data_IF_078727038923
#
_entry.id   IF_078727038923
#
_cell.length_a   1.000
_cell.length_b   1.000
_cell.length_c   1.000
_cell.angle_alpha   90.00
_cell.angle_beta   90.00
_cell.angle_gamma   90.00
#
_symmetry.space_group_name_H-M   'P 1'
#
loop_
_entity.id
_entity.type
_entity.pdbx_description
1 polymer ?
#
# COMPACT_ATOMS: atom_id res chain seq x y z
N UNK A 1 16.03 24.78 28.43
CA UNK A 1 15.02 25.99 29.04
C UNK A 1 13.63 25.30 28.40
N UNK A 2 12.34 25.81 29.00
CA UNK A 2 11.02 25.09 28.72
C UNK A 2 10.48 25.19 26.98
N UNK A 3 11.21 26.09 26.05
CA UNK A 3 10.64 25.57 24.87
C UNK A 3 11.99 25.18 23.87
N UNK A 4 13.00 24.61 24.40
CA UNK A 4 14.15 23.41 24.25
C UNK A 4 13.87 22.05 24.59
N UNK A 5 13.68 21.38 23.25
CA UNK A 5 13.71 19.69 23.08
C UNK A 5 15.00 19.49 22.43
N UNK A 6 15.75 18.73 23.43
CA UNK A 6 16.82 17.88 22.99
C UNK A 6 16.79 16.22 22.77
N UNK A 7 17.42 16.02 21.53
CA UNK A 7 17.37 14.48 21.45
C UNK A 7 18.80 14.20 21.60
N UNK A 8 19.35 13.08 22.36
CA UNK A 8 20.56 12.42 22.53
C UNK A 8 20.77 11.45 21.90
N UNK A 9 21.68 11.14 21.11
CA UNK A 9 21.99 9.75 20.57
C UNK A 9 22.88 9.19 20.75
N UNK A 10 23.04 7.79 20.96
CA UNK A 10 24.20 7.07 21.04
C UNK A 10 25.34 7.18 20.13
N UNK A 11 24.58 7.26 18.79
CA UNK A 11 25.38 7.00 17.47
C UNK A 11 24.92 8.07 16.40
N UNK A 12 25.65 8.58 15.08
CA UNK A 12 25.26 9.65 14.67
C UNK A 12 23.65 8.45 13.80
N UNK A 13 22.41 8.90 13.23
CA UNK A 13 21.61 8.56 12.71
C UNK A 13 20.91 9.23 11.57
N UNK A 14 21.77 9.26 10.20
CA UNK A 14 21.35 10.15 9.44
C UNK A 14 19.48 10.21 9.07
N UNK A 15 18.67 9.25 9.10
CA UNK A 15 17.64 9.38 9.06
C UNK A 15 16.58 9.70 10.14
N UNK A 16 16.98 9.97 11.21
CA UNK A 16 16.66 10.76 12.52
C UNK A 16 15.44 11.71 12.19
N UNK A 17 15.56 12.76 11.22
CA UNK A 17 14.72 14.15 11.29
C UNK A 17 13.61 13.57 10.38
N UNK A 18 13.89 12.60 9.08
CA UNK A 18 13.08 11.66 8.11
C UNK A 18 12.19 10.90 8.82
N UNK A 19 12.59 10.39 10.12
CA UNK A 19 11.70 9.32 10.75
C UNK A 19 10.65 9.78 11.47
N UNK A 20 11.29 10.95 12.69
CA UNK A 20 10.48 11.84 12.87
C UNK A 20 9.37 12.42 12.52
N UNK A 21 9.49 13.03 10.90
CA UNK A 21 8.57 13.15 10.41
C UNK A 21 7.03 12.09 9.92
N UNK A 22 7.50 11.08 10.25
CA UNK A 22 6.60 10.28 9.99
C UNK A 22 5.13 10.13 11.08
N UNK A 23 3.65 10.00 10.57
CA UNK A 23 2.85 10.66 11.50
C UNK A 23 2.89 9.51 12.23
N UNK A 24 2.90 8.17 12.02
CA UNK A 24 2.96 7.42 12.91
C UNK A 24 4.65 6.50 13.49
N UNK A 25 4.97 6.63 14.63
CA UNK A 25 4.78 6.64 15.94
C UNK A 25 4.98 8.11 16.19
N UNK A 26 5.46 8.78 15.59
CA UNK A 26 6.13 10.21 16.44
C UNK A 26 4.85 11.31 16.41
N UNK A 27 3.87 11.25 16.02
CA UNK A 27 2.66 11.77 16.06
C UNK A 27 2.71 12.92 17.47
N UNK A 28 2.90 14.46 17.83
CA UNK A 28 2.99 15.00 19.25
C UNK A 28 1.94 14.73 19.31
N UNK A 29 1.30 14.59 21.01
CA UNK A 29 -0.19 14.65 21.59
C UNK A 29 0.15 15.81 22.92
N UNK A 30 -0.94 15.96 23.52
CA UNK A 30 -0.90 17.02 24.77
C UNK A 30 -0.80 16.04 26.08
N UNK A 31 -0.14 16.05 26.32
CA UNK A 31 0.31 15.10 27.94
C UNK A 31 -1.29 15.48 28.97
N UNK A 32 -1.74 16.34 28.73
CA UNK A 32 -3.76 16.06 29.30
C UNK A 32 -4.61 15.17 28.14
N UNK A 33 -3.73 14.45 27.46
CA UNK A 33 -4.44 13.70 26.91
C UNK A 33 -4.44 12.24 27.27
N UNK A 34 -2.81 12.29 27.58
CA UNK A 34 -2.18 10.85 28.49
C UNK A 34 -3.28 10.26 29.61
N UNK A 35 -3.29 8.89 30.04
CA UNK A 35 -4.16 8.31 30.86
C UNK A 35 -2.99 7.79 32.19
N UNK A 36 -3.13 8.20 33.31
CA UNK A 36 -1.69 8.31 34.38
C UNK A 36 -0.26 9.03 33.75
N UNK A 37 -0.22 10.14 33.18
CA UNK A 37 0.94 10.10 32.51
C UNK A 37 1.67 9.34 31.47
N UNK A 38 0.84 8.25 30.90
CA UNK A 38 1.76 7.95 30.08
C UNK A 38 0.76 6.81 29.06
N UNK A 39 1.41 7.05 27.58
CA UNK A 39 0.50 6.62 26.47
C UNK A 39 0.20 5.16 25.88
N UNK A 40 1.10 4.23 26.99
CA UNK A 40 1.30 3.16 26.96
C UNK A 40 -0.56 2.35 27.81
N UNK A 41 -0.99 3.30 28.35
CA UNK A 41 -2.16 3.31 29.14
C UNK A 41 -3.31 3.89 28.15
N UNK A 42 -2.86 4.06 27.11
CA UNK A 42 -4.18 4.88 25.90
C UNK A 42 -4.07 5.85 25.87
N UNK A 43 -5.28 7.08 25.48
CA UNK A 43 -5.41 7.97 25.68
C UNK A 43 -6.81 8.49 25.98
N UNK A 44 -7.24 9.44 26.82
CA UNK A 44 -8.36 10.00 27.33
C UNK A 44 -8.86 11.48 26.76
N UNK A 45 -8.87 11.35 24.98
CA UNK A 45 -9.24 12.59 24.58
C UNK A 45 -8.38 12.73 23.24
N UNK A 46 -8.81 13.78 22.28
CA UNK A 46 -7.62 14.03 21.33
C UNK A 46 -7.40 15.61 21.40
N UNK A 47 -6.32 15.37 21.30
CA UNK A 47 -5.88 17.38 21.81
C UNK A 47 -4.91 17.78 21.40
N UNK A 48 -5.08 18.33 19.88
CA UNK A 48 -3.39 18.78 19.30
C UNK A 48 -3.33 19.86 18.40
N UNK A 49 -2.13 20.09 17.63
CA UNK A 49 -2.34 21.07 17.41
C UNK A 49 -2.59 21.44 15.65
N UNK A 50 -3.10 20.92 15.16
CA UNK A 50 -3.76 20.80 13.90
C UNK A 50 -4.74 21.82 13.48
N UNK A 51 -5.07 22.16 12.13
CA UNK A 51 -6.22 23.19 11.26
C UNK A 51 -7.74 22.78 12.10
N UNK A 52 -7.52 21.30 12.51
CA UNK A 52 -8.87 20.99 13.13
C UNK A 52 -9.00 20.30 14.32
N UNK A 53 -10.31 20.49 14.82
CA UNK A 53 -10.56 19.99 16.68
C UNK A 53 -11.96 18.90 16.09
N UNK A 54 -11.38 17.77 16.54
CA UNK A 54 -12.41 16.19 16.41
C UNK A 54 -13.30 17.15 18.13
N UNK A 55 -14.64 17.31 17.48
CA UNK A 55 -15.49 17.67 18.22
C UNK A 55 -16.79 16.71 18.81
N UNK A 56 -16.99 15.89 18.11
CA UNK A 56 -17.61 14.59 17.79
C UNK A 56 -17.32 13.27 17.32
N UNK A 57 -17.36 11.82 18.10
CA UNK A 57 -17.08 10.96 17.47
C UNK A 57 -18.02 9.44 18.10
N UNK A 58 -17.92 8.96 17.04
CA UNK A 58 -18.71 7.68 17.70
C UNK A 58 -18.35 6.32 16.57
N UNK A 59 -17.26 5.78 17.32
CA UNK A 59 -16.93 4.14 16.27
C UNK A 59 -17.62 3.70 16.08
N UNK A 60 -17.04 3.29 14.87
CA UNK A 60 -17.16 2.52 14.07
C UNK A 60 -18.64 3.30 12.94
N UNK A 61 -18.88 4.37 13.53
CA UNK A 61 -20.11 5.62 12.66
C UNK A 61 -19.69 6.57 11.84
N UNK A 62 -18.71 7.52 12.68
CA UNK A 62 -18.12 8.79 12.60
C UNK A 62 -17.80 9.59 12.62
N UNK A 63 -16.64 10.60 12.81
CA UNK A 63 -16.20 11.22 13.07
C UNK A 63 -16.09 13.00 13.00
N UNK A 64 -16.33 14.06 13.82
CA UNK A 64 -16.84 15.40 13.13
C UNK A 64 -15.53 16.16 13.41
N UNK A 65 -15.08 17.16 12.43
CA UNK A 65 -13.75 17.90 12.80
C UNK A 65 -14.08 19.17 12.55
N UNK A 66 -14.00 20.07 13.14
CA UNK A 66 -14.84 21.30 13.56
C UNK A 66 -12.91 22.43 13.18
N UNK A 67 -13.08 23.32 12.22
CA UNK A 67 -11.59 24.18 12.16
C UNK A 67 -11.66 24.84 13.79
N UNK A 68 -10.30 24.14 13.55
CA UNK A 68 -9.33 25.13 15.10
C UNK A 68 -8.78 26.64 14.58
N UNK A 69 -9.99 27.96 15.76
CA UNK A 69 -9.94 29.14 15.41
C UNK A 69 -8.23 29.51 16.33
N UNK A 70 -7.82 28.54 17.15
CA UNK A 70 -6.00 28.82 17.38
C UNK A 70 -5.36 28.15 16.68
N UNK A 71 -5.65 28.08 15.48
CA UNK A 71 -4.51 27.01 14.49
C UNK A 71 -3.73 28.17 14.40
N UNK A 72 -2.19 27.74 14.38
CA UNK A 72 -1.31 28.33 14.22
C UNK A 72 -0.84 29.28 12.47
N UNK A 73 -1.03 27.98 11.79
CA UNK A 73 -0.64 28.21 10.33
C UNK A 73 -1.93 28.92 9.78
N UNK A 74 -2.16 29.34 8.51
CA UNK A 74 -3.50 29.81 7.67
C UNK A 74 -4.58 28.89 7.89
N UNK A 75 -5.83 29.03 8.27
CA UNK A 75 -6.74 29.16 8.22
C UNK A 75 -7.39 28.20 7.74
N UNK A 76 -8.03 26.83 7.82
CA UNK A 76 -8.84 26.03 6.55
C UNK A 76 -9.53 26.58 5.65
N UNK A 77 -9.99 26.57 4.77
CA UNK A 77 -11.17 27.02 3.86
C UNK A 77 -12.85 26.85 4.41
N UNK A 78 -12.46 25.29 4.64
CA UNK A 78 -13.65 24.26 4.81
C UNK A 78 -13.73 24.68 6.87
N UNK A 79 -14.90 24.85 7.29
CA UNK A 79 -15.41 25.05 8.47
C UNK A 79 -15.38 23.76 9.50
N UNK A 80 -16.03 22.90 8.59
CA UNK A 80 -16.63 21.46 9.10
C UNK A 80 -16.02 20.19 8.21
N UNK A 81 -15.52 19.15 8.92
CA UNK A 81 -15.63 17.91 8.17
C UNK A 81 -16.31 16.73 8.94
N UNK A 82 -16.84 16.14 8.63
CA UNK A 82 -17.77 14.87 8.73
C UNK A 82 -17.08 13.54 8.51
N UNK A 83 -16.46 12.72 8.69
CA UNK A 83 -15.97 11.54 8.35
C UNK A 83 -16.56 10.77 8.72
N UNK A 84 -17.77 9.86 7.61
CA UNK A 84 -18.64 8.70 8.09
C UNK A 84 -17.70 7.65 7.76
N UNK A 85 -18.01 6.40 8.49
CA UNK A 85 -17.79 4.71 8.05
C UNK A 85 -18.84 4.29 7.70
N UNK A 86 -18.13 4.00 6.22
CA UNK A 86 -18.78 3.65 5.06
C UNK A 86 -18.43 1.85 4.54
N UNK A 87 -18.11 1.18 5.31
CA UNK A 87 -17.12 -0.24 4.49
C UNK A 87 -17.54 -0.73 3.56
N UNK A 88 -18.60 -1.10 2.82
CA UNK A 88 -18.54 -1.66 1.74
C UNK A 88 -18.39 -0.37 0.38
N UNK A 89 -17.81 -1.43 -0.59
CA UNK A 89 -17.56 -0.27 -1.68
C UNK A 89 -18.73 0.47 -2.63
N UNK A 90 -19.95 -0.81 -2.79
CA UNK A 90 -20.85 0.13 -3.53
C UNK A 90 -21.51 0.96 -2.75
N UNK A 91 -21.80 0.67 -1.75
CA UNK A 91 -22.81 1.52 -0.65
C UNK A 91 -22.06 3.17 -0.39
N UNK A 92 -20.68 3.30 -0.72
CA UNK A 92 -19.93 4.17 -0.44
C UNK A 92 -19.94 5.01 -1.86
N UNK A 93 -19.71 4.76 -3.02
CA UNK A 93 -20.69 5.04 -4.21
C UNK A 93 -21.87 5.30 -4.43
N UNK A 94 -22.68 4.65 -3.88
CA UNK A 94 -24.16 5.44 -4.43
C UNK A 94 -24.50 6.68 -3.12
N UNK A 95 -23.65 6.03 -1.93
CA UNK A 95 -23.30 7.48 -1.28
C UNK A 95 -23.05 8.95 -1.79
N UNK A 96 -21.92 8.85 -2.75
CA UNK A 96 -21.32 9.92 -3.18
C UNK A 96 -22.38 10.42 -4.76
N UNK A 97 -22.56 8.98 -5.00
CA UNK A 97 -23.40 9.43 -6.18
C UNK A 97 -24.83 9.65 -6.25
N UNK A 98 -25.29 9.81 -4.69
CA UNK A 98 -26.64 10.67 -4.20
C UNK A 98 -26.24 11.93 -3.38
N UNK A 99 -24.58 12.42 -3.37
CA UNK A 99 -24.43 13.36 -3.05
C UNK A 99 -24.71 13.44 -1.21
N UNK A 100 -24.75 12.11 -0.45
CA UNK A 100 -24.80 12.03 0.79
C UNK A 100 -23.31 12.56 1.55
N UNK A 101 -22.45 12.07 0.49
CA UNK A 101 -20.84 12.51 0.81
C UNK A 101 -20.23 13.08 -0.34
N UNK A 102 -19.69 13.94 -0.05
CA UNK A 102 -18.89 14.62 -1.59
C UNK A 102 -17.22 14.28 -1.78
N UNK A 103 -16.81 13.07 -0.83
CA UNK A 103 -15.13 12.68 -1.32
C UNK A 103 -15.45 11.41 -0.48
N UNK A 104 -15.08 10.74 -1.49
CA UNK A 104 -13.79 9.37 -1.09
C UNK A 104 -12.31 9.12 -1.38
N UNK A 105 -12.03 9.51 -0.03
CA UNK A 105 -10.34 9.61 0.21
C UNK A 105 -9.73 8.55 0.70
N UNK A 106 -8.58 7.83 0.27
CA UNK A 106 -7.91 7.43 0.96
C UNK A 106 -7.08 5.77 0.15
N UNK A 107 -6.38 5.10 0.26
CA UNK A 107 -5.82 3.68 -0.23
C UNK A 107 -6.86 2.55 0.05
N UNK A 108 -7.41 1.99 -0.94
CA UNK A 108 -8.04 0.88 -0.90
C UNK A 108 -9.47 0.99 -0.33
N UNK A 109 -10.01 2.66 -0.57
CA UNK A 109 -11.40 3.28 -0.73
C UNK A 109 -12.29 2.61 -1.59
N UNK A 110 -11.95 2.59 -2.77
CA UNK A 110 -12.43 1.91 -3.64
C UNK A 110 -11.42 0.88 -4.54
N UNK A 111 -12.23 -0.21 -5.54
CA UNK A 111 -11.55 -0.88 -6.45
C UNK A 111 -11.35 -0.31 -7.28
N UNK A 112 -10.48 -0.83 -8.71
CA UNK A 112 -9.94 -0.30 -9.31
C UNK A 112 -10.94 -0.20 -10.61
N UNK A 113 -11.87 -1.52 -10.79
CA UNK A 113 -13.04 -1.35 -11.38
C UNK A 113 -13.50 0.03 -11.51
N UNK A 114 -14.06 0.07 -9.96
CA UNK A 114 -15.38 1.28 -9.52
C UNK A 114 -14.41 2.37 -10.36
N UNK A 115 -13.16 2.34 -9.80
CA UNK A 115 -12.31 4.06 -10.12
C UNK A 115 -12.53 4.00 -11.27
N UNK A 116 -12.45 2.97 -12.59
CA UNK A 116 -12.13 3.39 -13.66
C UNK A 116 -13.11 4.16 -14.16
N UNK A 117 -14.28 3.65 -14.16
CA UNK A 117 -16.03 3.84 -14.28
C UNK A 117 -16.04 5.52 -14.33
N UNK A 118 -14.96 6.84 -13.27
CA UNK A 118 -15.67 7.65 -13.16
C UNK A 118 -14.27 8.66 -13.69
N UNK A 119 -13.19 7.91 -13.85
CA UNK A 119 -12.22 8.82 -14.19
C UNK A 119 -12.14 9.83 -15.80
N UNK A 120 -13.25 9.42 -16.67
CA UNK A 120 -13.35 10.68 -18.00
C UNK A 120 -15.10 11.10 -17.25
N UNK A 121 -15.28 10.94 -16.05
CA UNK A 121 -16.73 11.37 -15.51
C UNK A 121 -16.48 13.12 -15.80
N UNK A 122 -18.35 13.54 -16.41
CA UNK A 122 -18.00 14.92 -16.34
C UNK A 122 -18.58 15.62 -14.85
N UNK A 123 -18.92 14.74 -13.79
CA UNK A 123 -19.59 14.68 -12.57
C UNK A 123 -18.69 14.60 -11.56
N UNK A 124 -17.66 13.71 -11.90
CA UNK A 124 -16.79 13.75 -10.53
C UNK A 124 -15.89 13.72 -10.83
N UNK A 125 -14.55 13.95 -9.97
CA UNK A 125 -13.21 14.00 -10.20
C UNK A 125 -12.47 13.10 -9.79
N UNK A 126 -11.94 12.37 -10.42
CA UNK A 126 -10.67 11.41 -9.93
C UNK A 126 -9.54 12.22 -9.75
N UNK A 127 -8.65 12.19 -8.86
CA UNK A 127 -7.36 12.57 -8.20
C UNK A 127 -6.95 11.54 -7.75
N UNK A 128 -5.88 10.79 -8.66
CA UNK A 128 -5.02 9.65 -8.71
C UNK A 128 -3.27 10.47 -8.04
N UNK A 129 -2.64 9.80 -6.41
CA UNK A 129 -1.09 10.17 -6.19
C UNK A 129 -0.57 9.94 -7.36
N UNK A 130 1.21 9.74 -7.31
CA UNK A 130 2.15 8.92 -7.81
C UNK A 130 2.20 7.95 -6.67
N UNK A 131 2.49 6.79 -7.81
CA UNK A 131 2.36 5.60 -6.26
C UNK A 131 3.65 5.57 -5.24
N UNK A 132 2.84 5.37 -3.91
CA UNK A 132 3.98 5.85 -2.64
C UNK A 132 4.21 3.86 -2.50
N UNK A 133 3.86 3.14 -3.08
CA UNK A 133 4.05 1.70 -2.08
C UNK A 133 4.23 1.17 -3.15
N UNK A 134 4.46 -0.53 -3.49
CA UNK A 134 4.55 -1.38 -4.61
C UNK A 134 3.83 -2.68 -3.54
N UNK A 135 3.08 -3.22 -4.93
CA UNK A 135 2.63 -4.94 -4.43
C UNK A 135 3.71 -5.51 -5.16
N UNK A 136 3.96 -6.86 -4.28
CA UNK A 136 5.42 -7.42 -4.24
C UNK A 136 4.75 -9.05 -3.53
N UNK A 137 5.38 -9.62 -4.28
CA UNK A 137 5.49 -10.88 -3.60
C UNK A 137 7.17 -11.65 -3.20
N UNK A 138 6.78 -11.69 -1.71
CA UNK A 138 8.20 -12.01 -0.70
C UNK A 138 8.36 -13.54 -1.23
N UNK A 139 9.62 -13.56 -2.08
CA UNK A 139 10.12 -15.31 -1.98
C UNK A 139 10.34 -16.10 -0.79
N UNK A 140 10.62 -16.91 0.19
CA UNK A 140 11.39 -17.39 0.80
C UNK A 140 12.47 -18.00 0.60
N UNK A 141 13.61 -17.50 0.32
CA UNK A 141 14.71 -17.92 0.20
C UNK A 141 15.52 -18.85 0.94
N UNK A 142 15.21 -19.50 1.86
CA UNK A 142 15.54 -20.49 2.68
C UNK A 142 14.88 -21.88 2.28
N UNK A 143 13.71 -21.53 1.21
CA UNK A 143 12.86 -22.96 0.76
C UNK A 143 14.13 -23.08 0.22
N UNK A 144 13.98 -24.57 -0.44
CA UNK A 144 14.69 -25.57 -1.27
C UNK A 144 14.47 -25.55 -2.63
N UNK A 145 13.27 -24.95 -3.29
CA UNK A 145 13.37 -24.41 -4.67
C UNK A 145 13.65 -22.83 -5.04
N UNK A 146 12.64 -22.05 -3.71
CA UNK A 146 13.38 -20.60 -3.82
C UNK A 146 14.18 -20.58 -3.52
N UNK A 147 15.41 -20.85 -2.81
CA UNK A 147 17.07 -21.07 -2.40
C UNK A 147 17.74 -20.67 -3.90
N UNK A 148 17.29 -21.29 -5.01
CA UNK A 148 17.40 -21.34 -6.64
C UNK A 148 17.80 -20.21 -7.29
N UNK A 149 18.29 -19.24 -7.48
CA UNK A 149 18.37 -17.94 -7.72
C UNK A 149 17.54 -17.94 -9.15
N UNK A 150 18.08 -19.10 -10.33
CA UNK A 150 17.39 -19.63 -11.55
C UNK A 150 16.02 -19.33 -11.39
N UNK A 151 15.55 -20.34 -10.64
CA UNK A 151 13.87 -20.41 -9.76
C UNK A 151 13.41 -19.12 -9.94
N UNK A 152 14.15 -17.72 -9.01
CA UNK A 152 13.58 -16.65 -8.43
C UNK A 152 13.41 -16.20 -9.87
N UNK A 153 14.55 -15.71 -11.01
CA UNK A 153 14.89 -15.08 -12.14
C UNK A 153 13.36 -15.73 -13.25
N UNK A 154 13.07 -17.09 -13.30
CA UNK A 154 12.71 -17.71 -14.11
C UNK A 154 11.18 -17.22 -13.74
N UNK A 155 10.82 -16.93 -12.42
CA UNK A 155 9.59 -16.53 -11.94
C UNK A 155 9.20 -15.43 -12.31
N UNK A 156 10.52 -14.36 -11.91
CA UNK A 156 10.06 -12.76 -12.78
C UNK A 156 9.80 -12.85 -14.03
N UNK A 157 11.14 -13.65 -14.96
CA UNK A 157 10.15 -13.62 -16.19
C UNK A 157 8.79 -14.30 -17.08
N UNK A 158 8.18 -15.40 -15.84
CA UNK A 158 7.25 -15.87 -16.37
C UNK A 158 6.02 -14.94 -16.02
N UNK A 159 6.07 -14.00 -15.24
CA UNK A 159 5.59 -12.88 -14.60
C UNK A 159 4.98 -11.61 -14.83
N UNK A 160 3.79 -11.71 -16.24
CA UNK A 160 3.28 -10.39 -17.18
C UNK A 160 2.76 -9.21 -15.99
N UNK A 161 3.76 -8.47 -15.48
CA UNK A 161 2.97 -7.03 -14.83
C UNK A 161 2.25 -6.59 -15.15
N UNK A 162 2.60 -6.26 -16.79
CA UNK A 162 2.08 -5.31 -17.64
C UNK A 162 0.24 -5.57 -17.53
N UNK A 163 -0.04 -7.39 -18.38
CA UNK A 163 -1.21 -7.88 -18.21
C UNK A 163 -1.76 -7.68 -16.61
N UNK A 164 -1.27 -7.51 -15.33
CA UNK A 164 -1.67 -7.15 -14.34
C UNK A 164 -2.14 -6.05 -13.90
N UNK A 165 -1.18 -5.31 -14.80
CA UNK A 165 -2.35 -3.75 -14.16
C UNK A 165 -2.90 -3.14 -15.51
N UNK A 166 -2.68 -3.81 -16.38
CA UNK A 166 -3.88 -3.66 -17.47
C UNK A 166 -5.37 -4.37 -17.26
N UNK A 167 -5.23 -5.28 -16.98
CA UNK A 167 -6.30 -6.31 -16.83
C UNK A 167 -7.22 -6.07 -15.19
N UNK A 168 -6.64 -6.28 -14.12
CA UNK A 168 -6.96 -6.35 -12.98
C UNK A 168 -7.14 -4.62 -12.43
N UNK A 169 -5.78 -4.21 -12.84
CA UNK A 169 -6.06 -2.50 -11.91
C UNK A 169 -6.31 -1.72 -13.41
N UNK A 170 -6.68 -1.67 -14.55
CA UNK A 170 -7.09 -1.05 -15.63
C UNK A 170 -6.11 0.06 -15.88
N UNK A 171 -4.93 -0.35 -15.67
CA UNK A 171 -4.09 0.65 -15.82
C UNK A 171 -3.85 2.01 -14.69
N UNK A 172 -4.62 1.70 -13.91
CA UNK A 172 -4.65 2.82 -12.59
C UNK A 172 -3.53 2.21 -11.34
N UNK A 173 -3.06 1.06 -11.13
CA UNK A 173 -1.87 0.74 -10.97
C UNK A 173 -0.86 0.42 -12.07
N UNK A 174 0.25 1.19 -12.20
CA UNK A 174 1.21 0.90 -13.16
C UNK A 174 2.23 -0.41 -12.46
N UNK A 175 2.74 -1.02 -13.79
CA UNK A 175 3.88 -2.16 -13.47
C UNK A 175 5.43 -1.27 -12.76
N UNK A 176 5.73 -2.10 -11.64
CA UNK A 176 6.84 -1.70 -11.00
C UNK A 176 8.26 -2.73 -11.62
N UNK A 177 9.41 -1.94 -12.12
CA UNK A 177 10.38 -2.64 -11.79
C UNK A 177 11.22 -3.03 -10.49
N UNK A 178 11.06 -1.92 -9.56
CA UNK A 178 11.91 -2.08 -8.84
C UNK A 178 11.03 -1.79 -7.29
N UNK A 179 11.64 -2.27 -5.86
CA UNK A 179 10.70 -2.55 -5.26
C UNK A 179 10.19 -1.16 -4.28
N UNK A 180 10.78 0.11 -4.58
CA UNK A 180 10.80 1.11 -4.25
C UNK A 180 10.79 2.09 -5.67
N UNK A 181 9.38 2.85 -5.54
CA UNK A 181 9.35 3.83 -6.78
C UNK A 181 10.70 5.04 -6.72
N UNK A 182 10.95 5.01 -8.22
CA UNK A 182 11.92 5.97 -8.68
C UNK A 182 11.65 7.59 -7.86
N UNK A 183 10.59 7.66 -7.41
CA UNK A 183 10.19 9.33 -6.70
C UNK A 183 10.77 8.95 -5.42
N UNK A 184 10.95 7.98 -4.43
CA UNK A 184 11.37 7.92 -3.23
C UNK A 184 13.11 8.35 -3.47
N UNK A 185 13.27 9.03 -2.17
CA UNK A 185 14.74 9.90 -2.24
C UNK A 185 15.43 8.72 -2.26
N UNK A 186 16.72 8.40 -2.87
CA UNK A 186 18.09 7.60 -3.59
C UNK A 186 17.64 6.14 -4.14
N UNK A 187 16.36 6.44 -4.51
CA UNK A 187 15.49 4.73 -5.19
C UNK A 187 15.75 4.97 -6.40
N UNK A 188 15.91 6.01 -7.30
CA UNK A 188 16.23 6.36 -8.45
C UNK A 188 17.39 5.56 -9.02
N UNK A 189 17.63 4.04 -9.07
CA UNK A 189 18.51 3.20 -9.60
C UNK A 189 18.03 2.74 -11.22
N UNK A 190 19.25 2.76 -11.88
CA UNK A 190 19.48 2.07 -13.12
C UNK A 190 19.44 0.65 -13.12
N UNK A 191 18.38 0.21 -13.30
CA UNK A 191 18.26 -1.52 -13.81
C UNK A 191 17.31 -1.91 -14.37
N UNK A 192 18.21 -2.79 -15.10
CA UNK A 192 17.74 -3.58 -15.97
C UNK A 192 16.48 -4.30 -15.71
N UNK A 193 15.15 -4.21 -15.68
CA UNK A 193 14.29 -4.79 -15.54
C UNK A 193 13.90 -6.07 -15.70
N UNK A 194 13.20 -7.16 -15.46
CA UNK A 194 13.11 -8.55 -15.79
C UNK A 194 11.85 -8.21 -16.80
N UNK A 195 12.02 -8.20 -18.21
CA UNK A 195 10.38 -8.31 -19.12
C UNK A 195 9.86 -9.56 -19.18
N UNK A 196 9.31 -9.43 -19.30
CA UNK A 196 7.60 -10.91 -19.47
C UNK A 196 8.59 -11.60 -20.70
N UNK A 197 8.95 -12.89 -20.35
CA UNK A 197 9.48 -13.60 -20.97
C UNK A 197 9.48 -15.34 -20.48
N UNK A 198 8.61 -15.93 -21.08
CA UNK A 198 8.56 -17.26 -20.53
C UNK A 198 9.14 -18.34 -21.49
N UNK A 199 9.93 -17.79 -22.44
CA UNK A 199 10.93 -18.69 -23.17
C UNK A 199 12.77 -18.47 -22.84
N UNK A 200 12.49 -17.26 -21.77
CA UNK A 200 14.14 -17.46 -21.05
C UNK A 200 13.73 -17.76 -19.68
N UNK A 201 12.24 -17.84 -19.17
CA UNK A 201 12.03 -18.34 -17.53
C UNK A 201 12.20 -20.13 -18.50
N UNK A 202 12.00 -20.73 -19.12
CA UNK A 202 12.44 -21.95 -19.50
C UNK A 202 13.33 -22.45 -19.46
N UNK A 203 14.32 -21.58 -20.53
CA UNK A 203 15.61 -21.78 -20.66
C UNK A 203 16.15 -21.67 -19.06
N UNK A 204 16.07 -20.71 -18.56
CA UNK A 204 16.55 -20.77 -17.06
C UNK A 204 16.26 -21.77 -16.17
N UNK A 205 15.44 -22.26 -16.04
CA UNK A 205 14.79 -23.59 -15.70
C UNK A 205 15.45 -24.93 -15.90
N UNK A 206 15.37 -25.24 -17.92
CA UNK A 206 16.18 -26.18 -17.79
C UNK A 206 17.80 -26.47 -17.72
N UNK A 207 18.12 -25.01 -17.99
CA UNK A 207 19.74 -24.89 -17.18
C UNK A 207 20.14 -25.39 -15.78
N UNK A 208 19.33 -24.88 -15.20
CA UNK A 208 19.05 -24.72 -13.57
C UNK A 208 18.75 -26.69 -13.09
N UNK A 209 18.90 -27.23 -14.23
CA UNK A 209 18.19 -28.47 -14.18
C UNK A 209 16.33 -29.51 -14.00
N UNK A 210 15.81 -28.16 -13.83
CA UNK A 210 14.61 -28.29 -13.81
C UNK A 210 13.65 -29.02 -15.17
N UNK A 211 13.98 -30.11 -15.67
CA UNK A 211 13.38 -30.74 -16.40
C UNK A 211 11.46 -31.10 -16.77
N UNK A 212 11.31 -30.24 -18.21
CA UNK A 212 9.69 -30.40 -18.15
C UNK A 212 9.55 -31.81 -18.69
N UNK A 213 8.53 -32.17 -17.50
CA UNK A 213 7.64 -33.60 -17.48
C UNK A 213 6.80 -33.96 -18.63
N UNK A 214 6.65 -35.15 -19.08
CA UNK A 214 5.32 -35.04 -20.12
C UNK A 214 3.74 -34.64 -19.86
N UNK A 215 3.70 -34.89 -18.08
CA UNK A 215 2.34 -34.23 -17.38
C UNK A 215 2.47 -32.85 -17.17
N UNK A 216 3.76 -31.76 -18.06
CA UNK A 216 3.52 -30.56 -18.24
C UNK A 216 3.70 -29.50 -16.86
N UNK A 217 4.44 -30.50 -16.08
CA UNK A 217 5.21 -30.16 -14.64
C UNK A 217 6.75 -30.26 -14.82
N UNK A 218 7.43 -29.67 -13.96
CA UNK A 218 9.02 -29.54 -13.71
C UNK A 218 9.38 -30.45 -12.83
N UNK A 219 10.69 -30.50 -12.54
CA UNK A 219 11.33 -31.75 -11.54
C UNK A 219 12.64 -31.63 -11.86
N UNK A 220 13.27 -31.81 -10.67
CA UNK A 220 15.10 -32.09 -10.43
C UNK A 220 15.19 -32.88 -9.47
N UNK A 221 15.90 -33.64 -9.89
CA UNK A 221 16.68 -35.13 -8.87
C UNK A 221 15.08 -35.37 -8.20
N UNK A 222 14.19 -35.52 -8.93
CA UNK A 222 12.51 -36.64 -8.13
C UNK A 222 11.83 -35.47 -7.30
N UNK A 223 12.20 -34.44 -6.99
CA UNK A 223 11.50 -33.22 -6.24
C UNK A 223 10.60 -32.36 -7.81
N UNK A 224 9.48 -32.21 -7.34
CA UNK A 224 8.80 -31.66 -8.72
C UNK A 224 8.93 -29.80 -8.15
N UNK A 225 8.76 -29.10 -8.86
CA UNK A 225 8.12 -27.66 -9.26
C UNK A 225 7.21 -27.13 -9.06
N UNK A 226 6.89 -26.89 -7.50
CA UNK A 226 5.91 -26.63 -7.54
C UNK A 226 5.90 -25.76 -5.95
N UNK A 227 5.11 -24.36 -6.02
CA UNK A 227 4.77 -23.66 -4.95
C UNK A 227 3.67 -23.11 -4.39
N UNK A 228 3.72 -23.07 -2.88
CA UNK A 228 2.29 -22.56 -2.41
C UNK A 228 2.58 -20.88 -2.29
N UNK A 229 1.27 -20.01 -2.65
CA UNK A 229 1.42 -18.77 -2.83
C UNK A 229 -0.14 -18.38 -1.74
N UNK A 230 0.64 -17.67 -0.89
CA UNK A 230 0.08 -17.62 -0.01
C UNK A 230 -0.53 -15.72 0.04
N UNK A 231 -2.19 -15.66 0.32
CA UNK A 231 -2.19 -14.46 0.27
C UNK A 231 -3.05 -14.10 1.23
N UNK A 232 -3.79 -12.96 1.17
CA UNK A 232 -5.27 -12.06 3.06
C UNK A 232 -6.10 -13.10 2.23
N UNK A 233 -6.79 -13.71 2.97
CA UNK A 233 -8.06 -14.03 2.09
C UNK A 233 -9.02 -12.78 2.07
N UNK A 234 -8.87 -12.07 3.12
CA UNK A 234 -9.79 -10.69 3.11
C UNK A 234 -9.86 -10.02 1.70
N UNK A 235 -8.67 -10.02 1.18
CA UNK A 235 -8.48 -8.96 -0.36
C UNK A 235 -8.93 -9.99 -1.60
N UNK A 236 -9.99 -9.06 -1.53
CA UNK A 236 -10.51 -9.55 -3.18
C UNK A 236 -9.56 -9.92 -4.15
N UNK A 237 -8.86 -8.29 -3.98
CA UNK A 237 -7.69 -8.24 -5.24
C UNK A 237 -6.52 -9.06 -5.54
N UNK A 238 -5.62 -9.33 -3.85
CA UNK A 238 -5.00 -10.36 -3.77
C UNK A 238 -5.25 -11.77 -4.27
N UNK A 239 -6.32 -12.39 -3.86
CA UNK A 239 -6.90 -13.40 -4.61
C UNK A 239 -6.82 -13.34 -5.92
N UNK A 240 -7.39 -12.54 -6.76
CA UNK A 240 -7.64 -12.31 -8.09
C UNK A 240 -5.97 -12.28 -8.88
N UNK A 241 -4.92 -11.63 -8.45
CA UNK A 241 -3.59 -11.95 -9.07
C UNK A 241 -3.12 -12.71 -8.46
N UNK A 242 -3.35 -13.82 -7.38
CA UNK A 242 -2.97 -15.20 -7.14
C UNK A 242 -3.72 -16.20 -8.48
N UNK A 243 -4.76 -15.93 -8.61
CA UNK A 243 -5.48 -16.74 -9.45
C UNK A 243 -5.00 -17.06 -10.54
N UNK A 244 -4.77 -15.13 -11.08
CA UNK A 244 -4.10 -15.09 -12.70
C UNK A 244 -2.48 -15.42 -12.94
N UNK A 245 -1.56 -15.62 -11.40
CA UNK A 245 -0.56 -16.62 -11.34
C UNK A 245 -0.58 -17.98 -11.67
N UNK A 246 -1.82 -18.22 -11.08
CA UNK A 246 -1.73 -19.57 -10.95
C UNK A 246 -1.82 -20.22 -12.89
N UNK A 247 -2.90 -19.29 -13.51
CA UNK A 247 -3.03 -19.36 -14.75
C UNK A 247 -2.21 -19.56 -15.45
N UNK A 248 -0.69 -18.86 -15.49
CA UNK A 248 0.25 -18.56 -16.28
C UNK A 248 1.48 -19.70 -16.36
#
# INVERSE_FOLDING_TARGET
DSDTFVIEMSEPYYPMLTELACIRPFAMISPNCMIDGSTMNGVNGYIGTGPYVLTDFVTDEYAVFERNENYWGEAPAIQKITVKVIPDNQTRIMALENEEIDLIFGKNMLDADAISQYVDSDRFTVSLSDPTSTRHIVLNTTHDILGDTAVRKALQHATNRQAISEGIFYGLEPAADTLYSPTVPYCDVDLEPYAYDTEEAARLLDEAGWVMGSDGGRSKNGQKLELDLLYNSDSVTEKTISEYLQSE
#
